data_IF_106572208565
#
_entry.id   IF_106572208565
#
_cell.length_a   1.000
_cell.length_b   1.000
_cell.length_c   1.000
_cell.angle_alpha   90.00
_cell.angle_beta   90.00
_cell.angle_gamma   90.00
#
_symmetry.space_group_name_H-M   'P 1'
#
loop_
_entity.id
_entity.type
_entity.pdbx_description
1 polymer ?
#
# COMPACT_ATOMS: atom_id res chain seq x y z
N UNK A 1 2.24 -21.11 13.76
CA UNK A 1 2.36 -19.53 13.76
C UNK A 1 0.80 -18.58 13.21
N UNK A 2 0.68 -17.99 14.09
CA UNK A 2 -0.56 -16.84 13.62
C UNK A 2 -0.73 -16.03 12.34
N UNK A 3 -1.14 -15.33 11.72
CA UNK A 3 -1.02 -14.83 11.01
C UNK A 3 -2.11 -13.39 11.51
N UNK A 4 -1.37 -12.11 11.49
CA UNK A 4 -2.50 -11.18 12.05
C UNK A 4 -2.27 -10.03 10.54
N UNK A 5 -3.71 -9.25 10.92
CA UNK A 5 -3.96 -8.22 10.29
C UNK A 5 -3.84 -7.02 10.79
N UNK A 6 -3.24 -6.41 10.22
CA UNK A 6 -3.18 -4.33 11.25
C UNK A 6 -3.96 -3.60 9.80
N UNK A 7 -4.62 -2.51 10.12
CA UNK A 7 -5.04 -1.45 9.36
C UNK A 7 -3.85 -0.50 9.18
N UNK A 8 -3.75 -0.34 8.01
CA UNK A 8 -2.90 0.65 7.33
C UNK A 8 -3.38 1.63 6.06
N UNK A 9 -3.23 2.77 5.94
CA UNK A 9 -3.33 3.63 5.15
C UNK A 9 -2.30 3.86 4.10
N UNK A 10 -2.40 3.08 3.04
CA UNK A 10 -1.57 3.28 1.68
C UNK A 10 -1.46 4.76 0.82
N UNK A 11 -0.91 5.40 0.38
CA UNK A 11 -0.97 6.92 0.10
C UNK A 11 -0.12 7.46 -0.69
N UNK A 12 -0.45 8.47 -1.55
CA UNK A 12 1.17 9.28 -2.16
C UNK A 12 0.83 10.21 -2.12
N UNK A 13 2.19 10.95 -1.29
CA UNK A 13 2.69 12.18 -1.60
C UNK A 13 2.99 13.30 -2.84
N UNK A 14 2.14 14.15 -3.00
CA UNK A 14 2.32 14.76 -4.16
C UNK A 14 1.77 15.77 -3.94
N UNK A 15 2.09 16.88 -4.81
CA UNK A 15 1.53 18.66 -5.37
C UNK A 15 -0.28 18.57 -5.36
N UNK A 16 -1.00 17.66 -5.06
CA UNK A 16 -2.25 17.66 -5.15
C UNK A 16 -2.61 17.54 -4.18
N UNK A 17 -2.01 17.33 -3.00
CA UNK A 17 -2.59 16.97 -1.39
C UNK A 17 -2.25 14.87 -0.93
N UNK A 18 -2.35 15.05 -0.34
CA UNK A 18 -2.32 13.73 0.61
C UNK A 18 -3.65 12.83 0.19
N UNK A 19 -3.37 11.91 -0.77
CA UNK A 19 -4.74 11.06 -0.87
C UNK A 19 -3.96 9.66 -0.47
N UNK A 20 -4.89 8.87 0.75
CA UNK A 20 -4.84 7.66 1.12
C UNK A 20 -5.85 6.71 0.95
N UNK A 21 -5.38 5.58 1.04
CA UNK A 21 -6.74 4.18 1.03
C UNK A 21 -6.43 3.64 1.89
N UNK A 22 -7.38 3.26 2.76
CA UNK A 22 -7.25 2.65 4.12
C UNK A 22 -7.65 1.18 3.28
N UNK A 23 -6.47 0.23 4.14
CA UNK A 23 -6.77 -1.47 3.90
C UNK A 23 -6.45 -2.14 5.03
N UNK A 24 -7.10 -3.59 5.13
CA UNK A 24 -6.19 -4.35 6.20
C UNK A 24 -5.17 -5.12 5.93
N UNK A 25 -4.32 -5.26 6.19
CA UNK A 25 -3.27 -5.89 5.55
C UNK A 25 -2.90 -7.02 6.49
N UNK A 26 -2.43 -8.25 5.65
CA UNK A 26 -1.62 -9.33 6.36
C UNK A 26 -0.57 -9.33 6.91
N UNK A 27 0.28 -9.13 8.10
CA UNK A 27 1.88 -9.15 7.81
C UNK A 27 2.22 -10.89 7.61
N UNK A 28 3.28 -10.52 7.23
CA UNK A 28 3.87 -12.11 6.52
C UNK A 28 5.32 -11.42 7.37
N UNK A 29 5.72 -11.69 8.37
CA UNK A 29 7.14 -11.55 8.96
C UNK A 29 8.58 -12.51 7.94
N UNK A 30 8.02 -13.37 6.77
CA UNK A 30 9.33 -14.10 6.09
C UNK A 30 9.23 -12.83 4.62
N UNK A 31 8.35 -12.32 4.83
CA UNK A 31 8.93 -11.15 3.28
C UNK A 31 9.51 -9.91 3.63
N UNK A 32 10.17 -9.56 2.47
CA UNK A 32 11.02 -8.37 2.44
C UNK A 32 10.28 -7.56 1.80
N UNK A 33 9.54 -7.89 1.31
CA UNK A 33 8.56 -6.65 0.50
C UNK A 33 7.55 -6.68 0.96
N UNK A 34 6.59 -5.41 0.46
CA UNK A 34 5.41 -4.98 0.77
C UNK A 34 4.50 -5.36 -0.48
N UNK A 35 3.71 -6.00 -0.04
CA UNK A 35 2.76 -6.15 -1.57
C UNK A 35 1.87 -5.37 -1.43
N UNK A 36 1.32 -4.18 -2.42
CA UNK A 36 0.03 -3.59 -2.24
C UNK A 36 -0.85 -4.19 -3.45
N UNK A 37 -2.14 -4.21 -3.73
CA UNK A 37 -2.92 -4.58 -4.53
C UNK A 37 -2.59 -3.47 -5.54
N UNK A 38 -2.61 -4.07 -7.37
CA UNK A 38 -2.45 -2.92 -8.30
C UNK A 38 -3.71 -1.78 -8.17
N UNK A 39 -4.49 -2.05 -8.18
CA UNK A 39 -6.06 -1.97 -8.06
C UNK A 39 -5.86 0.09 -7.55
N UNK A 40 -5.18 -0.77 -5.95
CA UNK A 40 -4.87 0.73 -4.99
C UNK A 40 -4.00 1.27 -5.54
N UNK A 41 -2.83 0.85 -5.94
CA UNK A 41 -1.62 1.54 -6.98
C UNK A 41 -2.26 2.86 -7.69
N UNK A 42 -3.05 1.97 -8.34
CA UNK A 42 -3.41 2.45 -9.85
C UNK A 42 -4.22 3.97 -9.72
N UNK A 43 -5.04 3.52 -8.23
CA UNK A 43 -6.37 4.82 -7.79
C UNK A 43 -5.40 5.94 -7.28
N UNK A 44 -4.31 5.72 -6.52
CA UNK A 44 -3.25 6.54 -6.21
C UNK A 44 -2.75 6.75 -6.89
N UNK A 45 -2.68 6.90 -8.41
CA UNK A 45 -2.06 7.90 -9.71
C UNK A 45 -0.19 6.80 -9.49
N UNK A 46 -0.31 5.75 -8.47
CA UNK A 46 1.47 5.49 -8.56
C UNK A 46 1.42 4.83 -9.99
N UNK A 47 2.59 4.11 -10.68
CA UNK A 47 2.83 3.42 -11.42
C UNK A 47 3.78 2.50 -11.34
N UNK A 48 3.94 1.63 -12.42
CA UNK A 48 4.99 0.43 -11.68
C UNK A 48 6.35 0.91 -12.67
N UNK A 49 7.28 1.12 -12.11
CA UNK A 49 8.62 1.58 -12.65
C UNK A 49 8.74 0.90 -13.39
N UNK A 50 9.37 -0.38 -12.94
CA UNK A 50 10.41 -1.41 -13.27
C UNK A 50 9.67 -3.06 -13.03
N UNK A 51 10.11 -3.55 -13.86
CA UNK A 51 10.47 -5.26 -13.35
C UNK A 51 11.47 -5.86 -12.49
N UNK A 52 10.96 -6.78 -11.27
CA UNK A 52 12.13 -7.30 -10.64
C UNK A 52 12.01 -8.30 -10.60
N UNK A 53 12.84 -9.10 -10.72
CA UNK A 53 12.89 -10.76 -10.83
C UNK A 53 13.22 -11.29 -9.01
N UNK A 54 12.22 -12.37 -8.77
CA UNK A 54 12.15 -12.42 -7.22
C UNK A 54 12.11 -14.36 -7.46
N UNK A 55 12.94 -14.59 -6.67
CA UNK A 55 12.73 -16.14 -6.42
C UNK A 55 11.84 -16.72 -4.99
N UNK A 56 10.92 -17.30 -5.56
CA UNK A 56 9.98 -17.40 -4.14
C UNK A 56 10.60 -18.95 -3.44
N UNK A 57 9.91 -19.17 -2.40
CA UNK A 57 10.26 -20.13 -1.59
C UNK A 57 10.16 -21.65 -2.19
N UNK A 58 9.54 -21.72 -3.48
CA UNK A 58 9.50 -22.79 -4.07
C UNK A 58 11.29 -23.07 -5.27
N UNK A 59 11.30 -22.11 -5.09
CA UNK A 59 12.57 -22.08 -5.99
C UNK A 59 12.31 -21.03 -7.44
N UNK A 60 11.30 -20.94 -7.79
CA UNK A 60 10.59 -20.35 -9.02
C UNK A 60 10.95 -18.72 -8.78
N UNK A 61 11.76 -18.99 -9.85
CA UNK A 61 12.24 -16.89 -10.55
C UNK A 61 10.14 -16.49 -11.04
N UNK A 62 10.05 -15.53 -11.24
CA UNK A 62 9.35 -14.62 -11.08
C UNK A 62 9.36 -13.25 -11.13
N UNK A 63 8.59 -12.68 -12.08
CA UNK A 63 8.60 -11.01 -12.57
C UNK A 63 7.34 -10.32 -11.77
N UNK A 64 7.97 -9.03 -11.12
CA UNK A 64 6.63 -8.58 -10.49
C UNK A 64 7.11 -6.99 -11.04
N UNK A 65 6.12 -6.16 -11.29
CA UNK A 65 6.51 -4.72 -11.19
C UNK A 65 6.42 -4.16 -9.63
N UNK A 66 7.78 -3.49 -9.81
CA UNK A 66 7.89 -2.57 -8.82
C UNK A 66 7.23 -0.88 -9.19
N UNK A 67 6.92 -0.58 -7.53
CA UNK A 67 6.12 0.65 -7.74
C UNK A 67 6.92 1.45 -6.90
N UNK A 68 7.07 3.06 -7.89
CA UNK A 68 8.10 3.96 -7.02
C UNK A 68 7.33 4.09 -5.48
N UNK A 69 7.77 4.47 -4.57
CA UNK A 69 7.75 4.57 -3.30
C UNK A 69 6.44 4.97 -2.71
N UNK A 70 5.43 4.33 -2.52
CA UNK A 70 4.21 4.81 -1.95
C UNK A 70 4.07 4.80 -0.22
N UNK A 71 3.53 6.14 0.48
CA UNK A 71 3.53 5.89 1.50
C UNK A 71 2.36 5.48 2.07
N UNK A 72 3.12 4.78 3.62
CA UNK A 72 2.24 3.61 4.43
C UNK A 72 2.45 4.35 5.41
N UNK A 73 1.04 4.34 6.10
CA UNK A 73 0.58 4.95 7.87
C UNK A 73 0.45 3.48 8.41
N UNK A 74 1.33 3.34 9.08
CA UNK A 74 0.22 2.13 10.04
C UNK A 74 -0.09 2.57 11.37
N UNK A 75 -1.47 1.92 11.73
CA UNK A 75 -2.35 2.60 12.44
C UNK A 75 -2.86 1.14 13.81
N UNK A 76 -3.26 1.89 14.84
CA UNK A 76 -4.68 0.98 15.31
C UNK A 76 -5.94 0.92 14.62
N UNK A 77 -6.43 -0.40 14.72
CA UNK A 77 -7.95 -0.73 14.52
C UNK A 77 -8.78 0.69 14.67
N UNK A 78 -9.08 1.66 13.85
CA UNK A 78 -9.89 2.70 14.26
C UNK A 78 -9.61 3.87 14.19
N UNK A 79 -7.88 3.75 14.44
CA UNK A 79 -7.29 5.17 14.48
C UNK A 79 -7.12 6.09 13.07
N UNK A 80 -7.57 5.67 12.23
CA UNK A 80 -7.60 6.32 10.82
C UNK A 80 -9.03 7.05 11.08
N UNK A 81 -9.76 8.35 11.48
CA UNK A 81 -10.69 9.08 10.89
C UNK A 81 -10.90 9.02 9.59
N UNK A 82 -11.98 8.93 9.02
CA UNK A 82 -12.65 9.09 7.39
C UNK A 82 -12.51 10.64 7.68
N UNK A 83 -11.40 10.81 6.85
CA UNK A 83 -11.05 12.10 6.06
C UNK A 83 -12.93 12.79 5.90
N UNK A 84 -13.40 13.40 6.42
CA UNK A 84 -14.55 14.18 6.24
C UNK A 84 -14.15 15.23 4.68
N UNK A 85 -14.96 15.28 3.87
CA UNK A 85 -14.97 16.29 2.89
C UNK A 85 -14.98 17.52 3.24
N UNK A 86 -14.02 19.01 3.39
CA UNK A 86 -14.20 19.95 3.62
C UNK A 86 -15.01 20.48 2.86
N UNK A 87 -16.09 21.42 3.07
CA UNK A 87 -17.34 21.90 2.75
C UNK A 87 -16.52 22.82 2.07
N UNK A 88 -16.68 23.52 1.12
CA UNK A 88 -16.15 24.64 0.20
C UNK A 88 -17.21 26.43 1.19
N UNK A 89 -16.73 26.46 1.87
CA UNK A 89 -17.30 27.60 2.25
C UNK A 89 -17.30 28.60 0.61
N UNK A 90 -18.48 28.54 0.09
CA UNK A 90 -18.94 30.06 -0.75
C UNK A 90 -18.81 31.50 -0.15
#
# INVERSE_FOLDING_TARGET
MGHFRVSIHVGRRGEGGERFVPLEALVDTGSMYTWVPRDVLQRLGVTAEEQWPFELANGREVRYPSAGTPEARVGRRGSFARARPRARSG
#
